data_IF_388963604077
#
_entry.id   IF_388963604077
#
_cell.length_a   1.000
_cell.length_b   1.000
_cell.length_c   1.000
_cell.angle_alpha   90.00
_cell.angle_beta   90.00
_cell.angle_gamma   90.00
#
_symmetry.space_group_name_H-M   'P 1'
#
loop_
_entity.id
_entity.type
_entity.pdbx_description
1 polymer ?
#
# COMPACT_ATOMS: atom_id res chain seq x y z
N UNK A 1 2.75 9.25 -7.89
CA UNK A 1 1.53 10.27 -7.28
C UNK A 1 2.28 11.73 -7.79
N UNK A 2 3.29 12.22 -7.20
CA UNK A 2 3.93 13.43 -7.35
C UNK A 2 3.22 13.97 -8.86
N UNK A 3 3.07 13.49 -10.07
CA UNK A 3 1.95 14.17 -11.29
C UNK A 3 0.34 13.89 -11.14
N UNK A 4 -0.03 14.04 -10.01
CA UNK A 4 -1.35 13.00 -9.86
C UNK A 4 -1.75 12.14 -11.26
N UNK A 5 -1.72 11.72 -11.44
CA UNK A 5 -1.91 10.87 -12.45
C UNK A 5 -2.58 9.78 -12.10
N UNK A 6 -3.59 8.73 -12.90
CA UNK A 6 -4.30 7.99 -12.70
C UNK A 6 -3.18 6.31 -12.34
N UNK A 7 -3.49 5.84 -12.07
CA UNK A 7 -2.94 4.12 -11.55
C UNK A 7 -4.12 3.30 -11.12
N UNK A 8 -4.19 2.20 -11.90
CA UNK A 8 -4.63 0.86 -11.92
C UNK A 8 -3.69 -0.02 -11.50
N UNK A 9 -4.09 -1.05 -10.12
CA UNK A 9 -3.41 -1.80 -9.34
C UNK A 9 -4.58 -3.64 -10.22
N UNK A 10 -4.14 -4.32 -10.04
CA UNK A 10 -4.85 -5.54 -9.69
C UNK A 10 -4.06 -6.29 -8.24
N UNK A 11 -4.98 -7.07 -7.80
CA UNK A 11 -5.10 -8.08 -6.69
C UNK A 11 -4.22 -9.45 -7.25
N UNK A 12 -3.68 -10.16 -6.66
CA UNK A 12 -3.12 -10.84 -6.72
C UNK A 12 -2.78 -12.10 -4.87
N UNK A 13 -3.09 -13.23 -5.07
CA UNK A 13 -2.92 -14.38 -3.81
C UNK A 13 -2.71 -15.37 -4.44
N UNK A 14 -1.66 -15.50 -5.34
CA UNK A 14 -0.94 -16.78 -6.17
C UNK A 14 0.67 -16.48 -5.80
N UNK A 15 1.33 -17.22 -5.36
CA UNK A 15 2.77 -17.05 -5.62
C UNK A 15 3.79 -17.60 -6.62
N UNK A 16 2.89 -18.02 -7.87
CA UNK A 16 3.43 -18.24 -9.07
C UNK A 16 3.03 -17.39 -9.62
N UNK A 17 4.78 -16.80 -9.74
CA UNK A 17 4.96 -16.04 -10.14
C UNK A 17 4.97 -15.88 -11.61
N UNK A 18 4.66 -16.61 -12.56
CA UNK A 18 4.22 -16.47 -14.14
C UNK A 18 2.48 -15.81 -13.91
N UNK A 19 2.18 -15.92 -12.97
CA UNK A 19 0.60 -15.40 -12.72
C UNK A 19 0.96 -13.92 -13.10
N UNK A 20 1.94 -13.45 -11.70
CA UNK A 20 2.25 -11.86 -11.71
C UNK A 20 2.93 -11.77 -13.14
N UNK A 21 3.74 -12.32 -13.69
CA UNK A 21 4.32 -12.06 -14.97
C UNK A 21 2.86 -11.78 -16.07
N UNK A 22 2.16 -12.81 -16.62
CA UNK A 22 0.98 -12.69 -17.11
C UNK A 22 0.31 -11.31 -16.85
N UNK A 23 -0.43 -10.90 -15.70
CA UNK A 23 -0.77 -10.04 -15.47
C UNK A 23 -0.23 -8.49 -15.98
N UNK A 24 1.10 -8.62 -15.51
CA UNK A 24 1.72 -7.45 -15.73
C UNK A 24 2.49 -7.07 -17.21
N UNK A 25 2.35 -8.62 -18.19
CA UNK A 25 2.52 -8.65 -19.67
C UNK A 25 1.64 -7.66 -20.55
N UNK A 26 0.33 -7.77 -19.88
CA UNK A 26 -0.86 -6.86 -20.22
C UNK A 26 -0.95 -5.58 -20.29
N UNK A 27 0.33 -5.01 -19.56
CA UNK A 27 0.21 -3.52 -19.28
C UNK A 27 -0.99 -2.62 -19.52
N UNK A 28 -1.82 -3.21 -18.64
CA UNK A 28 -2.97 -2.78 -18.28
C UNK A 28 -2.99 -2.43 -16.75
N UNK A 29 -2.30 -2.95 -16.11
CA UNK A 29 -1.44 -2.56 -14.66
C UNK A 29 -0.50 -1.48 -14.61
N UNK A 30 -0.52 -0.53 -13.38
CA UNK A 30 0.32 0.07 -12.94
C UNK A 30 1.37 -0.56 -11.89
N UNK A 31 0.50 -1.58 -11.13
CA UNK A 31 1.35 -2.11 -9.73
C UNK A 31 0.33 -3.55 -9.91
N UNK A 32 1.14 -4.18 -8.89
CA UNK A 32 0.33 -5.48 -8.73
C UNK A 32 0.29 -5.56 -7.15
N UNK A 33 -0.80 -6.05 -6.34
CA UNK A 33 -0.84 -5.69 -4.62
C UNK A 33 -0.87 -7.50 -4.72
N UNK A 34 0.10 -7.89 -3.70
CA UNK A 34 0.06 -9.27 -3.11
C UNK A 34 -0.80 -9.49 -1.78
N UNK A 35 -1.20 -10.00 -1.98
CA UNK A 35 -2.13 -10.23 -0.75
C UNK A 35 -1.40 -11.07 0.81
N UNK A 36 -0.32 -10.59 0.98
CA UNK A 36 0.66 -11.14 2.45
C UNK A 36 0.10 -11.56 3.41
N UNK A 37 -0.76 -10.28 3.74
CA UNK A 37 -1.90 -10.87 5.07
C UNK A 37 -2.47 -12.31 5.32
N UNK A 38 -3.27 -12.84 3.87
CA UNK A 38 -4.08 -14.00 4.47
C UNK A 38 -3.32 -15.36 3.46
N UNK A 39 -2.79 -14.46 2.22
CA UNK A 39 -2.19 -16.31 1.41
C UNK A 39 -0.75 -16.39 1.65
N UNK A 40 -0.57 -17.90 1.85
CA UNK A 40 0.58 -18.14 1.93
C UNK A 40 1.77 -17.84 1.07
N UNK A 41 2.79 -17.54 1.72
CA UNK A 41 3.75 -17.64 0.98
C UNK A 41 4.88 -17.55 1.78
N UNK A 42 6.27 -17.05 1.19
CA UNK A 42 8.02 -17.31 1.43
C UNK A 42 8.65 -16.28 1.20
N UNK A 43 9.58 -15.74 1.56
CA UNK A 43 10.44 -14.78 1.09
C UNK A 43 11.49 -14.80 -0.40
N UNK A 44 11.42 -15.78 -0.62
CA UNK A 44 11.63 -16.41 -2.07
C UNK A 44 10.52 -15.96 -3.42
N UNK A 45 9.44 -16.47 -2.98
CA UNK A 45 8.26 -15.76 -3.01
C UNK A 45 7.81 -14.78 -3.61
N UNK A 46 8.11 -14.31 -2.69
CA UNK A 46 8.33 -12.58 -2.79
C UNK A 46 9.30 -11.90 -3.67
N UNK A 47 10.11 -12.12 -3.96
CA UNK A 47 11.59 -11.91 -4.27
C UNK A 47 10.82 -12.11 -5.85
N UNK A 48 10.42 -13.10 -5.95
CA UNK A 48 10.41 -13.77 -7.61
C UNK A 48 8.80 -12.92 -8.01
N UNK A 49 8.00 -12.49 -7.11
CA UNK A 49 6.93 -12.02 -7.42
C UNK A 49 7.32 -10.45 -8.26
N UNK A 50 8.15 -10.12 -7.29
CA UNK A 50 8.49 -8.68 -7.26
C UNK A 50 9.82 -8.73 -9.15
N UNK A 51 10.32 -9.79 -9.35
CA UNK A 51 11.05 -9.62 -10.32
C UNK A 51 10.28 -10.28 -11.57
N UNK A 52 8.90 -10.47 -11.37
CA UNK A 52 7.80 -10.73 -12.66
C UNK A 52 7.55 -9.48 -12.92
N UNK A 53 7.22 -8.61 -11.72
CA UNK A 53 6.41 -7.33 -12.29
C UNK A 53 7.71 -6.36 -12.67
N UNK A 54 8.92 -6.76 -11.91
CA UNK A 54 10.06 -5.78 -12.66
C UNK A 54 10.47 -6.01 -14.21
N UNK A 55 10.35 -7.06 -14.68
CA UNK A 55 10.45 -7.18 -16.54
C UNK A 55 9.47 -6.65 -17.08
N UNK A 56 8.66 -6.23 -16.95
CA UNK A 56 7.52 -5.34 -17.86
C UNK A 56 7.55 -4.16 -16.71
N UNK A 57 8.08 -3.24 -15.77
CA UNK A 57 8.50 -2.15 -15.67
C UNK A 57 7.19 -1.85 -14.54
N UNK A 58 6.14 -3.21 -13.83
CA UNK A 58 5.13 -2.71 -13.54
C UNK A 58 5.44 -2.90 -11.88
N UNK A 59 4.91 -1.91 -11.03
CA UNK A 59 5.23 -2.19 -9.75
C UNK A 59 4.61 -2.97 -8.63
N UNK A 60 5.21 -3.19 -7.67
CA UNK A 60 4.73 -4.67 -6.20
C UNK A 60 4.22 -3.80 -5.72
N UNK A 61 3.13 -4.33 -4.64
CA UNK A 61 2.80 -3.64 -3.45
C UNK A 61 2.53 -5.14 -2.72
N UNK A 62 3.08 -4.91 -1.42
CA UNK A 62 2.99 -5.97 -0.53
C UNK A 62 1.51 -5.42 0.21
N UNK A 63 0.88 -6.20 0.78
CA UNK A 63 -0.58 -6.28 1.95
C UNK A 63 0.15 -6.99 3.04
N UNK A 64 0.67 -6.42 4.14
CA UNK A 64 1.31 -7.11 5.23
C UNK A 64 0.02 -7.17 6.49
N UNK A 65 0.28 -7.96 7.32
CA UNK A 65 -0.87 -8.34 8.38
C UNK A 65 0.03 -7.13 9.59
N UNK A 66 -0.75 -7.15 10.58
CA UNK A 66 -0.61 -6.20 11.66
C UNK A 66 0.53 -6.74 12.79
N UNK A 67 0.08 -8.00 12.78
CA UNK A 67 1.27 -8.96 13.63
C UNK A 67 2.56 -8.63 13.99
N UNK A 68 2.65 -8.83 12.59
CA UNK A 68 4.45 -9.08 11.98
C UNK A 68 4.45 -7.81 11.02
N UNK A 69 3.61 -6.81 11.03
CA UNK A 69 3.76 -5.74 10.04
C UNK A 69 5.47 -5.15 9.87
N UNK A 70 6.41 -5.03 11.08
CA UNK A 70 7.78 -4.33 11.22
C UNK A 70 8.41 -5.27 10.03
N UNK A 71 8.18 -6.46 10.49
CA UNK A 71 9.39 -7.41 10.09
C UNK A 71 8.89 -7.88 8.51
N UNK A 72 7.64 -8.24 8.03
CA UNK A 72 7.10 -8.48 6.65
C UNK A 72 7.53 -6.98 5.69
N UNK A 73 6.93 -6.24 6.40
CA UNK A 73 7.26 -4.52 5.18
C UNK A 73 8.78 -4.75 4.83
N UNK A 74 10.05 -4.48 6.25
CA UNK A 74 11.44 -4.57 5.63
C UNK A 74 11.56 -5.47 4.69
N UNK A 75 11.15 -7.41 4.88
CA UNK A 75 11.41 -8.23 4.39
C UNK A 75 10.82 -8.02 2.67
N UNK A 76 9.66 -7.55 2.39
CA UNK A 76 9.22 -7.08 0.93
C UNK A 76 9.58 -5.78 0.61
N UNK A 77 10.45 -5.05 0.97
CA UNK A 77 11.24 -3.71 0.49
C UNK A 77 12.27 -4.37 0.18
N UNK A 78 13.01 -5.24 0.99
CA UNK A 78 14.26 -6.27 1.07
C UNK A 78 13.93 -6.99 -0.32
N UNK A 79 13.01 -8.04 -0.59
CA UNK A 79 12.64 -8.60 -2.01
C UNK A 79 12.24 -7.67 -3.13
N UNK A 80 12.13 -6.27 -2.79
CA UNK A 80 11.90 -5.80 -3.96
C UNK A 80 10.57 -4.64 -4.10
N UNK A 81 9.50 -4.91 -3.02
CA UNK A 81 8.39 -4.21 -3.13
C UNK A 81 8.26 -2.72 -3.53
N UNK A 82 7.72 -1.77 -3.99
CA UNK A 82 7.63 -0.71 -4.39
C UNK A 82 6.90 -0.05 -3.50
N UNK A 83 6.09 -0.57 -2.85
CA UNK A 83 5.11 -0.31 -1.75
C UNK A 83 4.48 -1.17 -0.73
N UNK A 84 3.90 -0.59 0.18
CA UNK A 84 3.75 -1.54 1.35
C UNK A 84 2.22 -1.08 1.77
N UNK A 85 0.91 -1.79 1.95
CA UNK A 85 -0.32 -1.69 2.22
C UNK A 85 -0.39 -2.51 3.90
N UNK A 86 -0.64 -1.12 4.70
CA UNK A 86 -0.72 -1.75 6.08
C UNK A 86 -2.06 -1.96 6.41
N UNK A 87 -2.41 -3.12 6.81
CA UNK A 87 -3.63 -3.30 7.28
C UNK A 87 -3.96 -3.26 9.02
N UNK A 88 -5.16 -3.56 9.27
CA UNK A 88 -5.80 -3.23 10.86
C UNK A 88 -5.03 -2.02 11.33
N UNK A 89 -5.01 -1.20 11.23
CA UNK A 89 -4.56 0.28 12.20
C UNK A 89 -5.57 1.05 12.70
N UNK A 90 -5.45 1.24 13.72
CA UNK A 90 -6.11 2.23 14.69
C UNK A 90 -5.97 3.26 14.84
N UNK A 91 -4.57 3.89 15.25
CA UNK A 91 -4.14 5.13 15.23
C UNK A 91 -2.81 5.72 14.78
N UNK A 92 -3.03 6.96 15.01
CA UNK A 92 -1.67 8.07 14.48
C UNK A 92 -0.46 7.18 15.21
N UNK A 93 0.12 7.17 16.20
CA UNK A 93 0.96 6.84 16.83
C UNK A 93 1.35 5.28 16.32
N UNK A 94 0.29 4.29 15.77
CA UNK A 94 0.65 3.24 15.21
C UNK A 94 1.56 3.07 14.06
N UNK A 95 0.47 4.25 13.44
CA UNK A 95 1.12 4.45 12.40
C UNK A 95 2.40 5.05 12.00
N UNK A 96 2.68 5.75 12.89
CA UNK A 96 3.88 6.28 12.89
C UNK A 96 4.72 5.41 12.98
N UNK A 97 5.19 4.60 14.06
CA UNK A 97 5.75 3.58 14.29
C UNK A 97 5.91 2.96 13.74
N UNK A 98 4.83 2.13 12.88
CA UNK A 98 5.15 1.45 10.97
C UNK A 98 6.16 2.02 9.92
N UNK A 99 5.43 3.54 10.16
CA UNK A 99 6.34 4.21 8.98
C UNK A 99 7.77 4.48 9.32
N UNK A 100 8.47 4.56 10.71
CA UNK A 100 9.80 4.29 11.03
C UNK A 100 10.33 3.58 10.73
N UNK A 101 9.79 2.05 11.03
CA UNK A 101 10.44 0.84 11.11
C UNK A 101 10.71 0.48 9.33
N UNK A 102 10.01 1.15 8.60
CA UNK A 102 10.36 1.43 7.31
C UNK A 102 11.25 2.70 6.52
N UNK A 103 11.69 3.92 7.07
CA UNK A 103 11.70 4.53 7.07
C UNK A 103 13.15 4.98 7.35
N UNK A 104 14.55 5.26 6.97
CA UNK A 104 16.00 5.45 6.60
C UNK A 104 15.96 6.35 8.66
N UNK A 105 16.95 5.82 9.08
CA UNK A 105 17.41 6.47 10.00
C UNK A 105 17.74 8.39 9.89
N UNK A 106 18.36 8.02 8.61
CA UNK A 106 18.74 9.85 8.40
C UNK A 106 18.03 10.32 6.89
N UNK A 107 17.27 11.20 6.88
CA UNK A 107 17.41 11.95 7.24
C UNK A 107 15.92 11.99 7.82
N UNK A 108 15.15 10.84 8.03
CA UNK A 108 13.78 10.33 8.12
C UNK A 108 13.74 10.03 9.85
N UNK A 109 14.67 9.77 10.72
CA UNK A 109 14.48 9.18 11.85
C UNK A 109 14.22 7.97 12.24
N UNK A 110 13.50 7.56 10.99
CA UNK A 110 13.62 5.76 11.29
C UNK A 110 14.48 4.86 11.65
N UNK A 111 14.20 3.44 11.37
CA UNK A 111 14.97 2.54 12.13
C UNK A 111 15.63 1.21 10.68
N UNK A 112 15.02 1.93 9.62
CA UNK A 112 15.40 1.02 8.32
C UNK A 112 16.62 0.88 8.04
N UNK A 113 17.36 0.04 7.62
CA UNK A 113 18.83 -0.40 7.49
C UNK A 113 18.63 -0.51 5.91
N UNK A 114 19.66 -1.06 5.15
CA UNK A 114 20.22 -1.18 3.90
C UNK A 114 19.42 -2.43 2.97
N UNK A 115 18.38 -2.25 2.15
CA UNK A 115 17.97 -3.83 1.49
C UNK A 115 18.82 -3.97 0.26
N UNK A 116 18.77 -5.37 0.46
CA UNK A 116 19.68 -5.67 -0.34
C UNK A 116 19.47 -6.53 -1.81
N UNK A 117 18.70 -6.48 -2.17
CA UNK A 117 18.33 -6.85 -3.61
C UNK A 117 18.46 -5.99 -4.82
N UNK A 118 17.94 -4.97 -4.73
CA UNK A 118 17.85 -3.47 -5.39
C UNK A 118 19.35 -3.19 -5.13
N UNK A 119 19.56 -2.89 -4.41
CA UNK A 119 21.47 -2.09 -4.27
C UNK A 119 22.16 -3.10 -4.61
N UNK A 120 22.21 -4.32 -4.35
CA UNK A 120 23.23 -5.17 -4.27
C UNK A 120 23.64 -5.45 -6.17
N UNK A 121 22.15 -5.27 -7.13
CA UNK A 121 22.41 -5.41 -8.47
C UNK A 121 22.80 -4.18 -9.21
N UNK A 122 22.17 -3.01 -8.53
CA UNK A 122 23.22 -1.89 -8.63
C UNK A 122 24.57 -1.51 -8.11
N UNK A 123 25.36 -2.72 -7.95
CA UNK A 123 26.79 -2.84 -7.17
C UNK A 123 26.79 -1.67 -5.94
N UNK A 124 26.88 -2.19 -5.54
CA UNK A 124 27.06 -1.83 -3.89
C UNK A 124 28.70 -1.46 -3.95
N UNK A 125 28.20 -0.54 -3.14
CA UNK A 125 29.83 0.54 -3.45
C UNK A 125 29.68 1.72 -4.22
N UNK A 126 28.94 1.97 -5.62
CA UNK A 126 29.03 3.04 -6.66
C UNK A 126 27.75 3.74 -6.47
N UNK A 127 26.95 3.02 -6.14
CA UNK A 127 25.55 4.12 -5.33
C UNK A 127 25.79 5.01 -4.65
N UNK A 128 25.43 6.70 -4.25
CA UNK A 128 25.41 7.53 -3.46
C UNK A 128 24.81 7.35 -1.98
N UNK A 129 25.18 7.29 -0.53
CA UNK A 129 24.12 7.11 0.37
C UNK A 129 23.07 8.30 -0.10
N UNK A 130 22.91 9.13 -0.63
CA UNK A 130 21.59 9.71 -0.98
C UNK A 130 20.79 9.32 -1.69
N UNK A 131 21.54 8.98 -2.55
CA UNK A 131 20.80 8.07 -4.02
C UNK A 131 19.73 6.66 -3.14
N UNK A 132 20.26 6.11 -2.51
CA UNK A 132 20.10 4.69 -1.49
C UNK A 132 18.47 5.41 -0.59
N UNK A 133 19.00 6.33 -0.09
CA UNK A 133 18.10 6.54 1.24
C UNK A 133 16.55 7.23 0.27
N UNK A 134 16.66 7.79 -0.76
CA UNK A 134 15.94 8.15 -1.51
C UNK A 134 15.00 7.04 -2.13
N UNK A 135 15.74 6.63 -2.58
CA UNK A 135 15.07 4.67 -3.06
C UNK A 135 14.29 4.16 -2.22
N UNK A 136 14.88 4.15 -0.62
CA UNK A 136 14.08 3.37 0.34
C UNK A 136 13.03 4.29 0.51
N UNK A 137 13.31 5.67 1.02
CA UNK A 137 12.16 6.39 1.02
C UNK A 137 11.02 6.29 0.25
N UNK A 138 11.72 6.56 -0.58
CA UNK A 138 10.13 6.43 -2.11
C UNK A 138 9.38 5.21 -2.54
N UNK A 139 9.69 4.05 -0.93
CA UNK A 139 8.61 3.26 -1.01
C UNK A 139 6.87 3.86 -0.80
N UNK A 140 6.15 3.51 -1.53
CA UNK A 140 4.78 4.12 -0.94
C UNK A 140 4.22 3.61 0.28
N UNK A 141 3.22 4.40 0.97
CA UNK A 141 3.27 3.40 2.35
C UNK A 141 1.47 3.61 2.55
N UNK A 142 1.01 3.08 2.58
CA UNK A 142 -0.45 2.81 2.54
C UNK A 142 -1.03 2.48 3.37
N UNK A 143 -2.08 2.90 4.04
CA UNK A 143 -2.81 2.71 5.46
C UNK A 143 -4.08 1.86 5.08
N UNK A 144 -4.70 0.93 5.38
CA UNK A 144 -6.02 0.58 5.11
C UNK A 144 -6.67 0.99 6.25
N UNK A 145 -7.98 2.01 5.76
CA UNK A 145 -8.97 2.06 6.98
C UNK A 145 -9.77 1.05 6.81
N UNK A 146 -10.04 0.10 8.13
CA UNK A 146 -11.16 -0.55 8.01
C UNK A 146 -11.40 -1.40 9.30
N UNK A 147 -11.14 -0.43 10.44
CA UNK A 147 -11.94 -0.04 11.39
C UNK A 147 -12.29 1.23 11.63
N UNK A 148 -13.61 1.09 12.46
CA UNK A 148 -14.39 2.46 13.09
C UNK A 148 -13.63 3.31 13.84
N UNK A 149 -12.42 3.05 14.35
CA UNK A 149 -11.41 3.61 15.38
C UNK A 149 -10.18 4.28 14.66
N UNK A 150 -9.92 3.70 13.57
CA UNK A 150 -9.22 4.13 12.36
C UNK A 150 -9.97 5.42 11.67
N UNK A 151 -11.05 5.32 11.23
CA UNK A 151 -11.38 6.01 10.85
C UNK A 151 -11.98 7.32 11.61
N UNK A 152 -12.27 6.97 12.72
CA UNK A 152 -12.41 8.22 14.32
C UNK A 152 -10.70 9.01 14.07
N UNK A 153 -9.97 8.30 13.55
CA UNK A 153 -8.72 8.71 13.71
C UNK A 153 -7.85 9.37 12.41
N UNK A 154 -8.42 9.39 11.34
CA UNK A 154 -8.34 9.77 9.48
C UNK A 154 -7.86 10.44 9.90
N UNK A 155 -8.12 11.68 10.53
CA UNK A 155 -7.32 13.13 10.01
C UNK A 155 -5.91 12.79 11.02
N UNK A 156 -6.04 12.08 11.84
CA UNK A 156 -4.36 12.47 12.48
C UNK A 156 -3.75 11.17 11.67
N UNK A 157 -4.47 10.23 11.74
CA UNK A 157 -3.65 9.10 10.67
C UNK A 157 -2.72 10.14 9.04
N UNK A 158 -4.03 10.72 8.72
CA UNK A 158 -3.42 11.61 7.34
C UNK A 158 -2.06 12.43 7.53
N UNK A 159 -2.23 12.56 9.06
CA UNK A 159 -1.24 14.04 9.50
C UNK A 159 0.17 13.23 9.58
N UNK A 160 0.14 11.89 9.90
CA UNK A 160 1.38 11.15 10.05
C UNK A 160 2.61 11.32 8.78
N UNK A 161 3.96 12.04 9.11
CA UNK A 161 4.92 12.05 7.62
C UNK A 161 5.29 10.69 7.34
N UNK A 162 4.82 10.79 5.72
CA UNK A 162 5.24 9.63 5.59
C UNK A 162 4.13 8.77 4.97
N UNK A 163 2.94 9.14 5.14
CA UNK A 163 1.83 8.20 4.75
C UNK A 163 1.25 8.98 3.46
N UNK A 164 1.40 8.27 2.32
CA UNK A 164 0.97 8.45 1.17
C UNK A 164 -0.25 8.45 0.51
N UNK A 165 -0.86 6.98 0.89
CA UNK A 165 -2.28 6.95 0.58
C UNK A 165 -2.94 5.79 1.73
N UNK A 166 -4.55 6.29 1.50
CA UNK A 166 -5.46 5.51 2.65
C UNK A 166 -6.39 4.83 1.20
N UNK A 167 -6.37 3.69 2.16
CA UNK A 167 -7.05 2.78 0.95
C UNK A 167 -8.58 2.43 1.95
N UNK A 168 -9.87 2.15 1.56
CA UNK A 168 -10.86 1.76 2.27
C UNK A 168 -11.11 0.23 2.32
N UNK A 169 -11.14 -0.23 3.56
CA UNK A 169 -11.80 -1.64 3.63
C UNK A 169 -12.98 -1.98 3.89
N UNK A 170 -14.08 -2.36 3.01
CA UNK A 170 -15.79 -1.59 3.55
C UNK A 170 -16.30 -3.04 4.11
N UNK A 171 -15.55 -4.24 3.29
CA UNK A 171 -15.89 -5.63 4.23
C UNK A 171 -15.73 -5.71 5.57
N UNK A 172 -14.29 -5.03 6.15
CA UNK A 172 -13.80 -5.26 7.19
C UNK A 172 -13.91 -4.35 8.39
N UNK A 173 -14.56 -3.14 7.85
CA UNK A 173 -14.87 -1.90 8.30
C UNK A 173 -16.53 -2.28 9.39
N UNK A 174 -17.31 -3.05 7.93
CA UNK A 174 -18.67 -3.32 8.28
C UNK A 174 -18.72 -4.21 9.46
N UNK A 175 -17.68 -5.14 9.42
CA UNK A 175 -18.05 -6.63 10.03
C UNK A 175 -17.57 -5.71 11.67
N UNK A 176 -16.44 -4.57 11.82
CA UNK A 176 -16.43 -4.00 12.59
C UNK A 176 -17.39 -2.87 13.48
N UNK A 177 -17.89 -2.81 12.51
CA UNK A 177 -19.00 -1.59 12.92
C UNK A 177 -20.16 -2.72 13.31
N UNK A 178 -19.88 -4.07 13.41
CA UNK A 178 -21.80 -4.79 13.32
C UNK A 178 -22.97 -4.69 11.83
N UNK A 179 -22.03 -4.23 11.37
CA UNK A 179 -22.93 -3.79 10.10
C UNK A 179 -23.32 -5.13 8.94
N UNK A 180 -24.18 -4.84 8.11
CA UNK A 180 -24.47 -5.92 6.93
C UNK A 180 -24.47 -4.98 5.49
N UNK A 181 -23.48 -5.52 4.82
CA UNK A 181 -22.95 -4.85 3.58
C UNK A 181 -24.34 -4.37 2.94
N UNK A 182 -25.36 -4.86 2.54
CA UNK A 182 -26.44 -4.73 1.74
C UNK A 182 -27.43 -3.94 2.59
N UNK A 183 -27.86 -3.92 3.83
CA UNK A 183 -28.36 -3.28 4.57
C UNK A 183 -27.98 -1.47 4.83
N UNK A 184 -26.42 -1.38 4.60
CA UNK A 184 -25.67 -0.34 5.73
C UNK A 184 -25.05 0.00 3.80
N UNK A 185 -25.44 -0.20 2.87
CA UNK A 185 -24.24 0.48 1.45
C UNK A 185 -24.51 1.77 1.47
N UNK A 186 -25.76 2.21 1.89
CA UNK A 186 -25.51 4.14 2.15
C UNK A 186 -24.92 3.91 3.45
N UNK A 187 -24.64 3.95 4.05
CA UNK A 187 -23.57 4.18 5.53
C UNK A 187 -22.57 4.33 4.94
N UNK A 188 -21.49 3.16 4.18
CA UNK A 188 -20.61 2.77 3.94
C UNK A 188 -20.35 3.74 2.90
N UNK A 189 -21.09 3.46 1.41
CA UNK A 189 -20.74 4.94 0.80
C UNK A 189 -20.41 6.69 1.51
N UNK A 190 -21.34 6.86 2.27
CA UNK A 190 -20.66 7.61 3.25
C UNK A 190 -19.42 8.37 3.78
N UNK A 191 -19.12 6.50 4.57
CA UNK A 191 -17.71 6.70 5.10
C UNK A 191 -16.70 6.50 4.15
N UNK A 192 -16.82 6.03 3.13
CA UNK A 192 -16.10 5.80 1.76
C UNK A 192 -15.92 7.10 1.44
N UNK A 193 -16.84 8.07 0.96
CA UNK A 193 -16.51 9.36 0.84
C UNK A 193 -15.87 10.53 1.90
N UNK A 194 -16.64 10.21 2.83
CA UNK A 194 -15.50 11.18 3.48
C UNK A 194 -14.24 10.93 4.39
N UNK A 195 -13.52 9.45 4.09
CA UNK A 195 -12.79 9.48 3.99
C UNK A 195 -11.62 9.77 2.62
N UNK A 196 -12.23 9.59 1.39
CA UNK A 196 -11.77 10.65 0.41
C UNK A 196 -11.31 11.96 0.57
N UNK A 197 -12.63 12.66 1.13
CA UNK A 197 -12.85 14.00 1.37
C UNK A 197 -11.61 14.44 2.54
N UNK A 198 -11.41 13.66 3.85
CA UNK A 198 -10.12 13.88 4.48
C UNK A 198 -8.86 13.48 3.90
N UNK A 199 -8.90 12.93 3.33
CA UNK A 199 -7.63 12.57 2.41
C UNK A 199 -6.84 13.34 1.60
N UNK A 200 -7.61 14.09 0.72
CA UNK A 200 -7.60 14.93 0.01
C UNK A 200 -7.37 16.43 0.57
N UNK A 201 -7.97 16.29 1.97
CA UNK A 201 -8.05 18.00 2.64
C UNK A 201 -6.37 17.64 3.25
N UNK A 202 -5.73 16.89 3.45
CA UNK A 202 -4.22 16.61 3.91
C UNK A 202 -3.24 15.97 3.54
N UNK A 203 -3.81 16.22 1.85
CA UNK A 203 -2.65 16.04 0.71
C UNK A 203 -2.49 14.44 1.01
N UNK A 204 -2.77 13.41 1.33
CA UNK A 204 -3.18 12.17 1.20
C UNK A 204 -4.04 11.39 0.11
N UNK A 205 -2.84 10.70 -1.10
CA UNK A 205 -4.55 9.60 -1.94
C UNK A 205 -4.84 8.72 -1.57
N UNK A 206 -6.56 9.14 -1.63
CA UNK A 206 -6.84 7.58 -1.51
C UNK A 206 -7.06 7.37 -2.98
N UNK A 207 -7.10 5.61 -2.47
CA UNK A 207 -7.04 4.01 -2.99
C UNK A 207 -8.68 3.75 -3.26
N UNK A 208 -9.09 3.35 -3.82
CA UNK A 208 -10.27 2.56 -3.81
C UNK A 208 -10.47 1.24 -4.69
N UNK A 209 -10.77 0.50 -3.69
CA UNK A 209 -11.13 -1.00 -4.81
C UNK A 209 -12.03 -1.11 -5.16
N UNK A 210 -12.18 -1.67 -6.82
CA UNK A 210 -12.71 -2.03 -7.91
C UNK A 210 -13.57 -3.32 -7.82
N UNK A 211 -14.81 -3.73 -7.48
CA UNK A 211 -15.74 -4.69 -8.05
C UNK A 211 -16.22 -4.64 -9.51
N UNK A 212 -17.12 -5.35 -9.69
CA UNK A 212 -17.92 -5.79 -10.58
C UNK A 212 -18.98 -4.08 -11.19
N UNK A 213 -19.42 -4.10 -9.83
CA UNK A 213 -20.35 -2.79 -10.08
C UNK A 213 -20.16 -1.39 -9.46
N UNK A 214 -18.19 -1.44 -9.35
CA UNK A 214 -18.15 -0.07 -8.76
C UNK A 214 -17.94 0.88 -10.01
N UNK A 215 -18.58 1.84 -9.93
CA UNK A 215 -18.44 3.28 -10.68
C UNK A 215 -17.40 4.27 -11.08
N UNK A 216 -16.27 4.05 -11.46
CA UNK A 216 -14.95 3.93 -11.38
C UNK A 216 -15.12 5.78 -11.77
N UNK A 217 -16.25 6.41 -12.70
CA UNK A 217 -16.44 7.81 -12.78
C UNK A 217 -16.28 8.80 -11.50
N UNK A 218 -17.31 8.08 -11.27
CA UNK A 218 -18.04 8.51 -9.45
C UNK A 218 -16.85 8.50 -8.55
N UNK A 219 -15.73 8.26 -8.16
CA UNK A 219 -14.90 8.12 -7.75
C UNK A 219 -13.79 8.87 -8.34
N UNK A 220 -13.58 8.96 -9.51
CA UNK A 220 -12.66 10.03 -10.17
C UNK A 220 -13.25 10.96 -9.89
N UNK A 221 -14.72 11.43 -10.08
CA UNK A 221 -15.47 13.20 -9.72
C UNK A 221 -14.76 13.35 -8.26
N UNK A 222 -14.81 12.39 -7.44
CA UNK A 222 -14.38 12.77 -6.03
C UNK A 222 -13.33 13.24 -6.00
N UNK A 223 -12.01 12.96 -7.10
CA UNK A 223 -10.50 13.17 -7.21
C UNK A 223 -10.15 12.31 -6.57
N UNK A 224 -10.37 10.89 -6.33
CA UNK A 224 -9.83 9.66 -6.64
C UNK A 224 -8.83 9.12 -7.97
N UNK A 225 -7.71 8.80 -7.98
CA UNK A 225 -6.61 8.79 -9.23
C UNK A 225 -6.11 7.35 -8.95
N UNK A 226 -6.47 6.76 -7.70
CA UNK A 226 -5.70 5.42 -8.02
C UNK A 226 -6.74 4.54 -7.49
N UNK A 227 -6.44 2.98 -8.21
CA UNK A 227 -7.86 1.97 -8.12
C UNK A 227 -6.77 0.80 -7.69
#
# INVERSE_FOLDING_TARGET
LDNNLPTLGTRMESTWAYMTELAASTKYFDYIEYEAEYAPYTEPDLENICRASELYGCATVIKVDRQNRYYNAQRAIACGASGILFADMYTAEEVKETIDAITTSYPGGGIFGRPNRRLGMNGTGRMRMSDYRKMTDDVVKMIMIEKVDAFKNLDAICKVPGVDMVVFGPFDYATNAGWEMDKNAKDLDEVHREMIRIALENGVQPCVQLDYNTNVQYFYDLGVRHF
#
